data_IF_157430146173
#
_entry.id   IF_157430146173
#
_cell.length_a   1.000
_cell.length_b   1.000
_cell.length_c   1.000
_cell.angle_alpha   90.00
_cell.angle_beta   90.00
_cell.angle_gamma   90.00
#
_symmetry.space_group_name_H-M   'P 1'
#
loop_
_entity.id
_entity.type
_entity.pdbx_description
1 polymer ?
#
# COMPACT_ATOMS: atom_id res chain seq x y z
N UNK A 1 8.43 0.12 -15.24
CA UNK A 1 7.74 -0.73 -13.48
C UNK A 1 7.83 -1.91 -14.20
N UNK A 2 7.62 -2.87 -12.34
CA UNK A 2 7.47 -4.05 -12.53
C UNK A 2 6.05 -4.82 -12.64
N UNK A 3 6.64 -6.32 -12.70
CA UNK A 3 5.34 -7.01 -12.90
C UNK A 3 5.67 -7.58 -11.32
N UNK A 4 4.66 -7.32 -10.85
CA UNK A 4 4.17 -7.76 -9.42
C UNK A 4 3.51 -9.53 -9.77
N UNK A 5 4.09 -10.19 -8.69
CA UNK A 5 3.38 -11.98 -9.51
C UNK A 5 2.50 -12.22 -8.10
N UNK A 6 1.98 -12.81 -8.45
CA UNK A 6 1.29 -14.39 -7.47
C UNK A 6 1.65 -14.61 -6.42
N UNK A 7 1.44 -14.85 -4.99
CA UNK A 7 2.02 -15.15 -3.77
C UNK A 7 3.28 -13.81 -3.11
N UNK A 8 3.58 -13.09 -4.22
CA UNK A 8 4.21 -11.80 -3.34
C UNK A 8 3.79 -11.47 -2.29
N UNK A 9 4.71 -10.82 -1.46
CA UNK A 9 3.97 -10.23 0.05
C UNK A 9 4.43 -8.92 -0.48
N UNK A 10 3.15 -7.61 -0.15
CA UNK A 10 3.28 -6.53 -0.89
C UNK A 10 3.64 -5.85 0.81
N UNK A 11 4.09 -4.67 0.64
CA UNK A 11 3.90 -3.12 1.98
C UNK A 11 4.11 -2.09 1.10
N UNK A 12 2.79 -1.16 1.14
CA UNK A 12 3.15 0.18 1.14
C UNK A 12 4.45 0.86 1.77
N UNK A 13 5.24 1.82 1.37
CA UNK A 13 5.73 3.14 2.18
C UNK A 13 5.96 4.00 1.73
N UNK A 14 6.00 5.03 2.84
CA UNK A 14 6.44 6.50 2.15
C UNK A 14 6.22 7.07 3.70
N UNK A 15 6.02 8.60 3.59
CA UNK A 15 6.85 9.76 4.23
C UNK A 15 8.24 10.22 3.84
N UNK A 16 8.51 11.11 5.03
CA UNK A 16 10.07 11.74 4.30
C UNK A 16 10.67 12.23 5.70
N UNK A 17 12.15 12.13 6.25
CA UNK A 17 12.51 11.95 7.30
C UNK A 17 11.91 11.19 8.32
N UNK A 18 11.58 11.99 9.01
CA UNK A 18 10.64 11.44 10.75
C UNK A 18 9.49 10.23 10.52
N UNK A 19 8.85 10.89 9.41
CA UNK A 19 7.37 10.77 9.38
C UNK A 19 7.17 9.36 8.47
N UNK A 20 8.69 8.44 8.03
CA UNK A 20 8.36 7.45 7.57
C UNK A 20 6.88 6.11 8.08
N UNK A 21 6.42 5.71 7.05
CA UNK A 21 5.66 4.71 7.41
C UNK A 21 5.91 3.65 6.47
N UNK A 22 4.85 2.39 6.64
CA UNK A 22 4.69 1.13 5.98
C UNK A 22 3.14 1.01 6.26
N UNK A 23 2.88 0.40 4.97
CA UNK A 23 1.05 0.30 5.57
C UNK A 23 0.64 -1.29 4.88
N UNK A 24 0.52 -2.61 5.71
CA UNK A 24 0.51 -3.91 5.50
C UNK A 24 0.98 -4.82 6.35
N UNK A 25 1.45 -6.18 5.94
CA UNK A 25 1.36 -6.63 4.72
C UNK A 25 0.11 -7.28 4.09
N UNK A 26 0.14 -7.46 2.88
CA UNK A 26 -0.69 -8.13 1.56
C UNK A 26 -0.01 -9.41 1.16
N UNK A 27 -0.77 -9.96 1.22
CA UNK A 27 -0.37 -11.54 -0.24
C UNK A 27 -1.04 -10.59 -1.69
N UNK A 28 -0.44 -10.97 -2.54
CA UNK A 28 -0.92 -10.67 -3.86
C UNK A 28 -1.31 -11.73 -4.17
N UNK A 29 -2.34 -11.85 -4.46
CA UNK A 29 -3.40 -12.69 -5.42
C UNK A 29 -3.78 -13.13 -6.91
N UNK A 30 -2.99 -12.09 -7.49
CA UNK A 30 -2.61 -12.20 -8.90
C UNK A 30 -1.63 -11.33 -9.63
N UNK A 31 -0.56 -11.98 -10.37
CA UNK A 31 0.27 -11.02 -11.34
C UNK A 31 -0.48 -10.06 -11.96
N UNK A 32 0.01 -8.54 -11.95
CA UNK A 32 -0.29 -7.50 -12.10
C UNK A 32 0.74 -6.51 -12.90
N UNK A 33 0.62 -5.77 -13.72
CA UNK A 33 1.52 -4.51 -13.67
C UNK A 33 1.64 -3.80 -12.88
N UNK A 34 2.25 -3.32 -12.36
CA UNK A 34 2.62 -1.97 -11.53
C UNK A 34 1.76 -0.71 -12.14
N UNK A 35 2.58 -0.42 -13.73
CA UNK A 35 1.98 0.92 -14.28
C UNK A 35 0.80 0.40 -14.55
N UNK A 36 0.17 -0.25 -15.17
CA UNK A 36 -1.41 -0.52 -15.82
C UNK A 36 -2.30 -0.38 -14.29
N UNK A 37 -2.15 -0.76 -12.93
CA UNK A 37 -3.13 -0.74 -12.22
C UNK A 37 -2.85 1.02 -11.82
N UNK A 38 -1.90 1.45 -11.34
CA UNK A 38 -1.59 3.05 -11.34
C UNK A 38 -2.58 3.66 -12.08
N UNK A 39 -2.32 3.49 -13.38
CA UNK A 39 -2.78 4.28 -14.45
C UNK A 39 -4.41 3.79 -14.72
N UNK A 40 -4.63 2.88 -14.01
CA UNK A 40 -6.12 2.26 -13.95
C UNK A 40 -6.99 3.48 -12.46
N UNK A 41 -6.25 3.22 -11.74
CA UNK A 41 -6.40 3.76 -10.19
C UNK A 41 -6.68 5.33 -10.42
N UNK A 42 -5.69 6.08 -11.16
CA UNK A 42 -5.54 6.94 -11.17
C UNK A 42 -6.72 7.89 -12.59
N UNK A 43 -6.97 6.32 -13.02
CA UNK A 43 -8.18 7.17 -14.34
C UNK A 43 -9.65 6.85 -13.89
N UNK A 44 -9.52 5.95 -12.46
CA UNK A 44 -11.07 6.00 -12.00
C UNK A 44 -11.69 7.44 -11.00
N UNK A 45 -10.39 8.41 -10.81
CA UNK A 45 -10.92 9.69 -10.78
C UNK A 45 -10.58 11.10 -11.92
N UNK A 46 -9.84 10.49 -12.95
CA UNK A 46 -10.40 11.43 -13.69
C UNK A 46 -11.43 12.15 -13.99
N UNK A 47 -11.39 13.47 -13.95
CA UNK A 47 -12.60 14.63 -14.17
C UNK A 47 -13.71 14.28 -13.07
N UNK A 48 -13.22 13.91 -11.82
CA UNK A 48 -14.44 14.17 -10.67
C UNK A 48 -13.31 15.51 -10.19
N UNK A 49 -14.25 16.40 -9.73
CA UNK A 49 -14.23 17.70 -9.16
C UNK A 49 -15.23 17.72 -7.61
N UNK A 50 -14.23 18.07 -6.51
CA UNK A 50 -14.87 18.30 -4.74
C UNK A 50 -15.71 19.29 -5.36
N UNK A 51 -16.13 19.83 -3.88
CA UNK A 51 -17.07 20.81 -3.77
C UNK A 51 -17.32 22.19 -4.08
N UNK A 52 -15.66 22.33 -4.22
CA UNK A 52 -14.88 23.48 -4.48
C UNK A 52 -14.21 23.83 -5.62
N UNK A 53 -14.81 22.60 -6.71
CA UNK A 53 -14.53 22.61 -8.12
C UNK A 53 -12.61 22.00 -8.39
N UNK A 54 -12.38 21.70 -7.29
CA UNK A 54 -10.65 21.02 -8.04
C UNK A 54 -10.82 19.51 -7.91
N UNK A 55 -9.69 19.38 -8.83
CA UNK A 55 -9.65 17.88 -9.06
C UNK A 55 -9.52 16.99 -7.97
N UNK A 56 -10.00 15.85 -7.89
CA UNK A 56 -9.95 14.72 -6.84
C UNK A 56 -8.85 14.07 -7.25
N UNK A 57 -7.92 13.82 -6.15
CA UNK A 57 -6.69 12.98 -6.51
C UNK A 57 -7.01 11.75 -5.51
N UNK A 58 -6.43 10.81 -6.22
CA UNK A 58 -6.63 9.49 -5.50
C UNK A 58 -5.06 9.23 -4.10
N UNK A 59 -6.08 8.57 -3.40
CA UNK A 59 -5.06 8.82 -2.15
C UNK A 59 -4.30 7.06 -1.97
N UNK A 60 -3.70 6.69 -0.73
CA UNK A 60 -2.99 5.49 -0.49
C UNK A 60 -4.66 4.31 -0.09
N UNK A 61 -5.20 4.96 1.02
CA UNK A 61 -6.48 4.57 1.62
C UNK A 61 -6.93 3.75 0.05
N UNK A 62 -7.38 4.74 -0.82
CA UNK A 62 -8.59 4.58 -1.97
C UNK A 62 -7.68 3.58 -2.58
N UNK A 63 -6.18 3.67 -3.05
CA UNK A 63 -5.59 2.90 -3.73
C UNK A 63 -5.56 1.47 -3.29
N UNK A 64 -5.49 1.50 -2.08
CA UNK A 64 -5.13 0.37 -0.93
C UNK A 64 -6.99 -0.85 -1.32
N UNK A 65 -7.76 0.24 -0.90
CA UNK A 65 -9.56 -0.18 -1.22
C UNK A 65 -9.73 -0.34 -2.57
N UNK A 66 -8.73 0.15 -3.92
CA UNK A 66 -9.27 -0.36 -5.43
C UNK A 66 -8.34 -1.50 -5.19
N UNK A 67 -7.27 -1.88 -5.16
CA UNK A 67 -6.77 -2.79 -5.18
C UNK A 67 -7.36 -4.65 -4.51
N UNK A 68 -7.79 -4.05 -3.05
CA UNK A 68 -8.46 -5.11 -2.80
C UNK A 68 -9.87 -5.79 -3.51
N UNK A 69 -10.63 -4.52 -3.45
CA UNK A 69 -11.81 -4.58 -4.04
C UNK A 69 -11.47 -5.47 -5.52
N UNK A 70 -10.55 -4.87 -6.40
CA UNK A 70 -10.17 -5.58 -7.40
C UNK A 70 -9.87 -7.07 -7.46
N UNK A 71 -9.66 -7.53 -6.26
CA UNK A 71 -8.51 -8.47 -6.00
C UNK A 71 -7.55 -8.96 -6.47
N UNK A 72 -6.83 -7.82 -6.46
CA UNK A 72 -5.06 -7.91 -6.90
C UNK A 72 -4.09 -7.99 -5.45
N UNK A 73 -4.80 -7.70 -4.14
CA UNK A 73 -4.22 -7.96 -2.77
C UNK A 73 -5.09 -8.61 -1.82
N UNK A 74 -5.08 -9.45 -0.84
CA UNK A 74 -5.73 -9.44 0.42
C UNK A 74 -4.35 -9.10 1.91
N UNK A 75 -4.91 -9.18 3.22
CA UNK A 75 -4.61 -9.15 4.52
C UNK A 75 -3.69 -10.38 4.64
N UNK A 76 -2.50 -10.12 5.17
CA UNK A 76 -1.86 -11.34 5.13
C UNK A 76 -2.25 -11.62 6.74
N UNK A 77 -3.17 -12.35 6.99
CA UNK A 77 -3.28 -12.98 8.37
C UNK A 77 -2.26 -13.34 9.50
N UNK A 78 -2.44 -13.06 10.54
CA UNK A 78 -1.37 -13.38 11.88
C UNK A 78 -0.04 -12.54 11.96
N UNK A 79 -0.04 -11.26 10.74
CA UNK A 79 1.03 -10.47 10.87
C UNK A 79 1.13 -9.54 11.62
N UNK A 80 2.22 -9.35 12.38
CA UNK A 80 2.58 -8.50 13.23
C UNK A 80 3.84 -7.51 12.55
N UNK A 81 3.95 -6.50 12.56
CA UNK A 81 4.87 -5.17 12.57
C UNK A 81 5.61 -5.08 13.53
N UNK A 82 6.83 -5.07 13.60
CA UNK A 82 7.87 -4.39 14.83
C UNK A 82 8.55 -3.31 14.69
N UNK A 83 8.23 -2.07 15.36
CA UNK A 83 9.23 -0.69 15.10
C UNK A 83 10.61 -1.18 16.21
N UNK A 84 12.18 -0.97 15.61
CA UNK A 84 12.90 -1.25 16.31
C UNK A 84 13.35 0.00 16.66
N UNK A 85 12.85 1.33 16.28
CA UNK A 85 13.27 2.83 16.82
C UNK A 85 14.75 3.24 16.25
N UNK A 86 15.02 4.30 16.62
CA UNK A 86 16.58 5.08 16.52
C UNK A 86 17.79 4.72 17.20
N UNK A 87 17.50 4.18 18.69
CA UNK A 87 18.62 4.12 19.83
C UNK A 87 19.07 2.83 20.31
N UNK A 88 18.71 1.68 19.35
CA UNK A 88 19.09 0.32 19.41
C UNK A 88 19.72 -0.42 20.69
N UNK A 89 18.80 -0.41 21.71
CA UNK A 89 18.68 -1.56 22.75
C UNK A 89 17.97 -2.46 22.29
N UNK A 90 17.86 -3.61 21.39
CA UNK A 90 17.06 -4.41 21.34
C UNK A 90 17.33 -5.82 22.21
N UNK A 91 16.53 -5.84 23.90
CA UNK A 91 17.17 -6.62 24.53
C UNK A 91 15.61 -7.68 24.33
N UNK A 92 15.39 -8.36 23.34
CA UNK A 92 14.52 -9.17 23.45
C UNK A 92 14.13 -10.12 24.40
N UNK A 93 13.27 -10.46 25.21
CA UNK A 93 12.76 -11.26 26.11
C UNK A 93 11.93 -12.38 25.52
N UNK A 94 12.73 -13.54 25.08
CA UNK A 94 12.19 -14.63 24.36
C UNK A 94 11.23 -15.31 26.22
N UNK A 95 9.87 -15.35 26.15
CA UNK A 95 8.84 -16.44 26.72
C UNK A 95 9.26 -17.52 26.71
#
# INVERSE_FOLDING_TARGET
MATIKEGTILAFSGGSYSDKWTTGPFDVLRDFDQAEVVAAYAASYAGKRDEWGEEVEGDQAGFISFLTLGGYIRDVARSYNWYTGDDYDFDPVIA
#
